data_IF_196860011919
#
_entry.id   IF_196860011919
#
_cell.length_a   1.000
_cell.length_b   1.000
_cell.length_c   1.000
_cell.angle_alpha   90.00
_cell.angle_beta   90.00
_cell.angle_gamma   90.00
#
_symmetry.space_group_name_H-M   'P 1'
#
loop_
_entity.id
_entity.type
_entity.pdbx_description
1 polymer ?
#
# COMPACT_ATOMS: atom_id res chain seq x y z
N UNK A 1 18.16 -0.89 15.46
CA UNK A 1 17.09 -1.40 16.42
C UNK A 1 16.77 0.32 17.30
N UNK A 2 15.58 -0.02 16.74
CA UNK A 2 14.76 1.79 17.36
C UNK A 2 14.12 1.64 18.22
N UNK A 3 14.65 2.45 19.36
CA UNK A 3 14.03 2.84 20.94
C UNK A 3 14.03 1.28 21.58
N UNK A 4 14.77 0.67 21.02
CA UNK A 4 15.23 -0.78 22.03
C UNK A 4 16.68 -0.39 22.58
N UNK A 5 16.84 -0.45 23.65
CA UNK A 5 18.19 0.03 24.39
C UNK A 5 18.08 -0.59 25.77
N UNK A 6 19.53 -0.79 25.84
CA UNK A 6 19.88 -1.36 27.58
C UNK A 6 19.29 -0.62 28.30
N UNK A 7 19.38 -0.57 29.79
CA UNK A 7 19.20 0.69 30.88
C UNK A 7 19.63 -0.06 31.90
N UNK A 8 21.14 0.06 32.13
CA UNK A 8 21.72 -1.15 33.50
C UNK A 8 21.75 -2.45 33.35
N UNK A 9 22.11 -3.05 31.90
CA UNK A 9 22.07 -4.33 31.91
C UNK A 9 20.78 -5.19 31.01
N UNK A 10 19.56 -3.95 31.48
CA UNK A 10 17.98 -4.94 30.94
C UNK A 10 17.64 -4.06 29.72
N UNK A 11 17.29 -5.09 28.77
CA UNK A 11 16.71 -4.44 27.57
C UNK A 11 15.09 -3.68 27.65
N UNK A 12 14.97 -2.53 27.24
CA UNK A 12 13.78 -2.50 27.04
C UNK A 12 13.49 -0.97 25.71
N UNK A 13 12.13 -1.95 25.61
CA UNK A 13 11.44 -0.73 24.20
C UNK A 13 11.42 0.37 25.25
N UNK A 14 11.44 1.85 24.16
CA UNK A 14 11.29 2.97 25.14
C UNK A 14 11.59 3.00 26.83
N UNK A 15 10.27 3.18 27.18
CA UNK A 15 10.09 3.32 28.72
C UNK A 15 9.95 1.62 29.29
N UNK A 16 9.33 0.60 28.57
CA UNK A 16 8.71 -0.70 29.13
C UNK A 16 10.19 -1.56 29.32
N UNK A 17 10.23 -2.39 30.33
CA UNK A 17 11.06 -3.29 30.11
C UNK A 17 10.57 -5.00 29.23
N UNK A 18 11.72 -5.11 28.37
CA UNK A 18 11.10 -5.97 27.80
C UNK A 18 10.70 -7.65 28.64
N UNK A 19 11.84 -7.86 29.99
CA UNK A 19 11.20 -8.90 30.90
C UNK A 19 9.81 -8.96 31.13
N UNK A 20 9.54 -7.77 32.12
CA UNK A 20 8.47 -7.43 32.56
C UNK A 20 7.15 -8.02 31.23
N UNK A 21 7.60 -7.34 30.40
CA UNK A 21 6.57 -7.97 29.26
C UNK A 21 6.69 -9.76 28.84
N UNK A 22 7.47 -9.96 28.86
CA UNK A 22 7.63 -11.76 28.59
C UNK A 22 7.07 -12.39 29.74
N UNK A 23 7.58 -11.84 31.11
CA UNK A 23 6.44 -12.27 32.18
C UNK A 23 5.17 -12.35 32.12
N UNK A 24 4.76 -10.97 32.06
CA UNK A 24 2.98 -10.67 31.69
C UNK A 24 2.77 -11.33 30.50
N UNK A 25 2.71 -11.62 29.70
CA UNK A 25 2.46 -11.90 28.25
C UNK A 25 2.78 -13.24 28.08
N UNK A 26 4.03 -13.67 28.25
CA UNK A 26 4.50 -14.95 27.31
C UNK A 26 5.29 -14.41 26.85
N UNK A 27 6.12 -16.17 26.39
CA UNK A 27 6.74 -15.55 24.78
C UNK A 27 6.46 -17.46 24.33
N UNK A 28 6.85 -16.97 22.38
CA UNK A 28 7.06 -15.65 22.29
C UNK A 28 6.23 -14.80 21.63
N UNK A 29 6.69 -13.58 22.20
CA UNK A 29 6.48 -12.16 21.80
C UNK A 29 6.83 -11.26 20.71
N UNK A 30 6.15 -10.60 20.13
CA UNK A 30 6.50 -9.46 19.14
C UNK A 30 6.11 -7.87 20.11
N UNK A 31 7.03 -7.20 20.33
CA UNK A 31 7.31 -5.92 20.40
C UNK A 31 7.18 -4.60 19.69
N UNK A 32 6.87 -3.57 19.45
CA UNK A 32 6.91 -2.69 18.69
C UNK A 32 6.94 -1.51 19.26
N UNK A 33 8.10 -0.88 19.25
CA UNK A 33 7.95 0.64 19.38
C UNK A 33 6.88 1.75 18.70
N UNK A 34 6.22 2.38 19.15
CA UNK A 34 5.16 3.49 18.83
C UNK A 34 6.06 4.34 18.25
N UNK A 35 6.97 4.72 18.88
CA UNK A 35 7.77 6.17 18.75
C UNK A 35 9.09 5.66 17.56
N UNK A 36 9.16 4.74 17.40
CA UNK A 36 10.09 4.37 16.23
C UNK A 36 9.47 4.19 15.28
N UNK A 37 8.10 3.61 15.02
CA UNK A 37 7.23 3.58 13.94
C UNK A 37 6.86 4.85 13.36
N UNK A 38 6.74 5.68 14.34
CA UNK A 38 5.84 7.38 14.33
C UNK A 38 7.34 8.12 13.85
N UNK A 39 8.36 8.22 14.17
CA UNK A 39 9.42 9.18 13.69
C UNK A 39 9.68 8.23 12.41
N UNK A 40 9.45 7.23 12.04
CA UNK A 40 10.06 6.74 10.68
C UNK A 40 9.02 6.92 9.38
N UNK A 41 7.85 6.91 9.77
CA UNK A 41 6.74 7.94 9.48
C UNK A 41 6.78 9.57 9.21
N UNK A 42 7.13 10.11 10.08
CA UNK A 42 7.40 11.27 9.84
C UNK A 42 8.65 11.99 9.30
N UNK A 43 9.84 11.28 9.36
CA UNK A 43 11.08 11.20 8.47
C UNK A 43 10.86 11.20 6.79
N UNK A 44 9.50 10.38 6.52
CA UNK A 44 8.80 10.81 5.00
C UNK A 44 7.90 11.89 5.07
N UNK A 45 7.26 11.76 5.53
CA UNK A 45 6.57 13.00 5.64
C UNK A 45 7.34 14.31 5.62
N UNK A 46 8.41 14.51 6.49
CA UNK A 46 9.16 15.59 6.43
C UNK A 46 10.11 16.03 4.89
N UNK A 47 10.25 14.62 4.59
CA UNK A 47 11.21 14.62 3.32
C UNK A 47 10.29 15.12 2.14
N UNK A 48 9.04 14.88 2.17
CA UNK A 48 8.31 15.12 1.20
C UNK A 48 7.75 16.94 1.30
N UNK A 49 7.25 17.43 2.64
CA UNK A 49 6.56 17.96 2.80
C UNK A 49 6.64 20.02 1.91
N UNK A 50 7.53 19.41 1.09
CA UNK A 50 7.33 20.81 0.13
C UNK A 50 6.46 20.51 -1.39
N UNK A 51 6.01 19.26 -1.38
CA UNK A 51 5.33 18.80 -2.32
C UNK A 51 3.62 18.15 -1.95
N UNK A 52 2.53 18.13 -2.63
CA UNK A 52 1.78 17.65 -2.42
C UNK A 52 1.95 16.13 -2.70
N UNK A 53 1.67 15.50 -1.75
CA UNK A 53 2.12 13.85 -1.61
C UNK A 53 0.85 13.58 -0.80
N UNK A 54 1.00 11.83 -0.70
CA UNK A 54 0.27 11.10 0.24
C UNK A 54 1.59 9.57 0.44
N UNK A 55 1.73 9.48 1.61
CA UNK A 55 2.49 8.47 1.99
C UNK A 55 1.34 7.23 2.43
N UNK A 56 1.78 6.24 1.21
CA UNK A 56 0.84 4.78 1.42
C UNK A 56 1.58 3.86 1.72
N UNK A 57 1.32 3.50 3.33
CA UNK A 57 2.05 2.46 3.78
C UNK A 57 1.45 1.26 3.29
N UNK A 58 2.78 0.33 2.80
CA UNK A 58 2.38 -1.09 2.18
C UNK A 58 2.22 -2.06 3.38
N UNK A 59 0.64 -2.32 3.31
CA UNK A 59 0.11 -3.15 4.94
C UNK A 59 0.77 -4.73 4.58
N UNK A 60 1.21 -4.57 3.69
CA UNK A 60 1.74 -6.68 3.71
C UNK A 60 3.15 -6.68 4.43
N UNK A 61 3.23 -5.21 5.24
CA UNK A 61 4.62 -5.49 5.89
C UNK A 61 4.27 -5.69 7.06
N UNK A 62 3.18 -5.22 7.96
CA UNK A 62 2.60 -5.42 9.16
C UNK A 62 1.26 -5.11 9.07
N UNK A 63 0.30 -5.56 9.15
CA UNK A 63 -0.96 -5.64 9.12
C UNK A 63 -1.93 -5.44 10.62
N UNK A 64 -1.09 -5.03 11.44
CA UNK A 64 -1.42 -4.94 12.94
C UNK A 64 -2.42 -3.70 12.75
N UNK A 65 -3.69 -3.83 13.45
CA UNK A 65 -4.44 -3.19 13.56
C UNK A 65 -4.08 -1.22 14.28
N UNK A 66 -3.21 -1.84 15.47
CA UNK A 66 -2.51 -0.33 16.18
C UNK A 66 -1.74 0.64 15.32
N UNK A 67 -0.73 -1.02 14.47
CA UNK A 67 -0.10 -0.19 13.56
C UNK A 67 -0.20 1.25 12.59
N UNK A 68 -1.52 0.58 11.88
CA UNK A 68 -2.60 1.37 10.78
C UNK A 68 -3.33 2.33 11.54
N UNK A 69 -3.54 2.15 12.68
CA UNK A 69 -4.51 3.10 13.50
C UNK A 69 -3.56 3.86 13.16
N UNK A 70 -2.33 3.86 14.34
CA UNK A 70 -0.85 4.74 14.17
C UNK A 70 -0.81 5.94 12.95
N UNK A 71 -0.16 5.27 11.28
CA UNK A 71 -0.40 5.84 10.29
C UNK A 71 -1.27 6.55 9.83
N UNK A 72 -2.62 6.20 10.30
CA UNK A 72 -3.51 6.72 9.53
C UNK A 72 -3.79 7.65 10.88
N UNK A 73 -3.63 7.85 12.32
CA UNK A 73 -3.22 9.44 12.22
C UNK A 73 -2.56 10.32 12.32
N UNK A 74 -1.15 9.99 11.51
CA UNK A 74 -0.21 10.88 11.19
C UNK A 74 -0.51 11.23 9.70
N UNK A 75 -1.78 11.01 9.42
CA UNK A 75 -2.40 11.47 8.11
C UNK A 75 -1.88 10.33 6.68
N UNK A 76 -1.51 9.61 7.19
CA UNK A 76 -1.47 8.31 6.29
C UNK A 76 -2.26 7.56 5.69
N UNK A 77 -1.70 6.99 4.33
CA UNK A 77 -2.89 5.78 3.50
C UNK A 77 -2.38 5.14 3.58
N UNK A 78 -2.71 4.39 2.68
CA UNK A 78 -2.35 2.48 3.01
C UNK A 78 -2.53 2.07 1.51
N UNK A 79 -1.22 1.45 1.04
CA UNK A 79 -1.23 0.37 0.06
C UNK A 79 -2.16 -1.09 0.42
N UNK A 80 -2.63 -1.08 -0.54
CA UNK A 80 -3.59 -2.63 -0.03
C UNK A 80 -3.66 -3.49 -1.03
N UNK A 81 -3.16 -5.03 -0.72
CA UNK A 81 -3.30 -5.87 -2.16
C UNK A 81 -4.42 -6.94 -2.01
N UNK A 82 -5.52 -6.95 -0.72
CA UNK A 82 -6.35 -7.70 -1.06
C UNK A 82 -7.75 -7.08 -0.50
N UNK A 83 -9.02 -7.33 -0.29
CA UNK A 83 -9.99 -7.40 -0.04
C UNK A 83 -9.99 -7.30 1.75
N UNK A 84 -8.99 -8.66 2.48
CA UNK A 84 -8.74 -8.74 3.36
C UNK A 84 -7.84 -7.19 4.41
N UNK A 85 -7.21 -6.69 3.42
CA UNK A 85 -6.62 -5.95 4.05
C UNK A 85 -7.13 -4.37 3.63
N UNK A 86 -8.10 -4.22 2.68
CA UNK A 86 -8.92 -3.65 2.56
C UNK A 86 -10.19 -2.84 3.77
N UNK A 87 -10.76 -4.46 4.71
CA UNK A 87 -11.25 -4.67 5.97
C UNK A 87 -10.69 -4.15 6.79
N UNK A 88 -9.39 -4.45 7.05
CA UNK A 88 -8.02 -4.04 8.18
C UNK A 88 -8.29 -2.84 8.19
N UNK A 89 -7.89 -1.90 6.98
CA UNK A 89 -7.47 -0.55 6.87
C UNK A 89 -8.58 -0.06 7.51
N UNK A 90 -10.06 -0.26 7.17
CA UNK A 90 -10.92 0.06 7.51
C UNK A 90 -11.16 0.08 8.63
N UNK A 91 -11.33 -0.93 9.77
CA UNK A 91 -11.40 -1.06 11.01
C UNK A 91 -9.91 -0.50 11.70
N UNK A 92 -9.29 -0.33 11.14
CA UNK A 92 -8.23 0.57 11.67
C UNK A 92 -8.43 2.13 11.98
N UNK A 93 -9.54 2.74 11.09
CA UNK A 93 -10.01 4.13 11.13
C UNK A 93 -9.34 4.70 9.93
N UNK A 94 -8.70 3.99 8.88
CA UNK A 94 -8.00 4.62 7.48
C UNK A 94 -9.43 4.80 6.65
N UNK A 95 -9.12 6.44 5.89
CA UNK A 95 -9.45 6.78 5.40
C UNK A 95 -9.73 6.31 4.16
N UNK A 96 -10.72 5.65 3.36
CA UNK A 96 -10.71 5.05 1.94
C UNK A 96 -10.35 5.87 0.97
N UNK A 97 -10.36 7.18 1.09
CA UNK A 97 -9.61 7.94 -0.18
C UNK A 97 -8.01 8.34 0.23
N UNK A 98 -7.76 7.62 1.00
CA UNK A 98 -6.19 7.70 1.00
C UNK A 98 -5.84 5.90 1.36
N UNK A 99 -6.12 5.04 0.28
CA UNK A 99 -6.28 3.79 -0.07
C UNK A 99 -5.64 3.18 -1.43
N UNK A 100 -4.91 2.94 -1.69
CA UNK A 100 -4.44 2.70 -2.95
C UNK A 100 -4.78 0.95 -3.08
N UNK A 101 -5.24 0.68 -4.28
CA UNK A 101 -5.13 -1.01 -4.44
C UNK A 101 -4.24 -1.42 -5.51
N UNK A 102 -3.13 -2.04 -5.12
CA UNK A 102 -2.14 -3.04 -5.75
C UNK A 102 -2.30 -4.32 -6.08
N UNK A 103 -1.96 -4.93 -6.67
CA UNK A 103 -1.43 -6.64 -7.63
C UNK A 103 -2.17 -7.45 -7.94
N UNK A 104 -1.69 -8.13 -8.81
CA UNK A 104 -1.86 -8.49 -10.11
C UNK A 104 -2.98 -9.25 -10.52
N UNK A 105 -3.75 -9.63 -9.41
CA UNK A 105 -5.04 -11.14 -9.28
C UNK A 105 -6.02 -10.40 -8.35
N UNK A 106 -6.36 -9.07 -8.48
CA UNK A 106 -7.58 -8.67 -7.82
C UNK A 106 -9.03 -9.05 -8.88
N UNK A 107 -9.52 -10.05 -7.83
CA UNK A 107 -10.85 -10.77 -7.82
C UNK A 107 -11.73 -9.51 -8.42
N UNK A 108 -12.84 -9.66 -9.36
CA UNK A 108 -14.49 -9.28 -9.52
C UNK A 108 -14.61 -8.58 -8.02
N UNK A 109 -15.01 -9.35 -7.19
CA UNK A 109 -15.51 -9.38 -5.61
C UNK A 109 -14.49 -8.21 -4.88
N UNK A 110 -13.28 -8.60 -4.79
CA UNK A 110 -12.57 -7.04 -4.27
C UNK A 110 -12.50 -6.34 -4.96
N UNK A 111 -12.87 -6.14 -6.21
CA UNK A 111 -12.93 -4.24 -7.09
C UNK A 111 -14.53 -4.21 -6.50
N UNK A 112 -15.22 -4.65 -6.42
CA UNK A 112 -16.46 -4.71 -5.63
C UNK A 112 -16.65 -3.67 -4.50
N UNK A 113 -15.79 -4.35 -3.52
CA UNK A 113 -15.65 -4.02 -2.18
C UNK A 113 -14.60 -2.98 -2.13
N UNK A 114 -13.62 -2.86 -2.82
CA UNK A 114 -13.02 -1.55 -3.07
C UNK A 114 -13.52 -0.49 -3.70
N UNK A 115 -14.61 -0.32 -4.40
CA UNK A 115 -15.34 0.64 -5.15
C UNK A 115 -16.63 1.03 -4.24
N UNK A 116 -17.16 0.48 -3.28
CA UNK A 116 -18.20 0.34 -2.70
C UNK A 116 -17.58 1.25 -1.50
N UNK A 117 -16.31 0.72 -0.98
CA UNK A 117 -15.83 1.47 -0.08
C UNK A 117 -15.16 3.09 -0.55
N UNK A 118 -15.19 2.97 -1.45
CA UNK A 118 -14.82 4.62 -2.08
C UNK A 118 -12.70 5.08 -2.12
N UNK A 119 -12.08 3.59 -2.62
CA UNK A 119 -10.84 4.03 -2.09
C UNK A 119 -9.89 4.94 -2.91
N UNK A 120 -9.03 5.26 -3.06
CA UNK A 120 -8.54 6.74 -3.48
C UNK A 120 -8.55 5.99 -5.18
N UNK A 121 -8.11 4.67 -5.13
CA UNK A 121 -7.03 4.85 -6.77
C UNK A 121 -7.05 3.16 -6.83
N UNK A 122 -6.95 2.11 -7.62
CA UNK A 122 -6.81 1.29 -8.42
C UNK A 122 -5.46 1.44 -9.27
N UNK A 123 -4.33 0.29 -8.48
CA UNK A 123 -3.07 0.39 -9.63
C UNK A 123 -2.78 -0.67 -10.44
N UNK A 124 -3.82 -0.65 -11.87
CA UNK A 124 -3.98 -1.82 -12.23
C UNK A 124 -2.60 -2.34 -13.48
N UNK A 125 -2.52 -3.37 -13.27
CA UNK A 125 -1.34 -4.26 -13.60
C UNK A 125 -1.54 -5.11 -15.08
N UNK A 126 -2.69 -4.79 -15.81
CA UNK A 126 -2.71 -5.43 -16.96
C UNK A 126 -3.99 -4.76 -17.91
N UNK A 127 -4.02 -4.86 -18.92
CA UNK A 127 -5.84 -4.97 -19.84
C UNK A 127 -6.61 -5.80 -19.33
N UNK A 128 -6.32 -6.89 -19.13
CA UNK A 128 -7.78 -7.64 -18.70
C UNK A 128 -8.38 -7.61 -17.28
N UNK A 129 -7.00 -6.86 -16.50
CA UNK A 129 -7.84 -5.91 -15.17
C UNK A 129 -8.63 -4.94 -15.10
N UNK A 130 -8.01 -4.19 -15.97
CA UNK A 130 -8.50 -2.88 -16.94
C UNK A 130 -10.37 -3.01 -17.26
N UNK A 131 -10.11 -4.06 -17.94
CA UNK A 131 -11.71 -4.55 -18.89
C UNK A 131 -12.52 -5.12 -17.75
N UNK A 132 -12.15 -6.04 -16.77
CA UNK A 132 -12.41 -6.58 -15.26
C UNK A 132 -13.07 -5.46 -14.98
N UNK A 133 -12.51 -3.92 -14.42
CA UNK A 133 -12.75 -3.89 -13.86
C UNK A 133 -13.67 -2.27 -14.44
N UNK A 134 -13.98 -2.18 -15.64
CA UNK A 134 -15.01 -1.50 -16.13
C UNK A 134 -16.04 -2.08 -16.18
N UNK A 135 -16.07 -3.25 -16.18
CA UNK A 135 -17.52 -4.03 -16.61
C UNK A 135 -17.79 -4.21 -14.45
N UNK A 136 -17.08 -4.37 -13.86
CA UNK A 136 -17.41 -4.17 -12.25
C UNK A 136 -18.06 -3.08 -11.86
N UNK A 137 -17.14 -1.59 -12.52
CA UNK A 137 -17.57 -0.68 -12.14
C UNK A 137 -18.93 -0.26 -12.56
N UNK A 138 -19.48 -0.40 -13.97
CA UNK A 138 -20.68 -0.68 -14.91
C UNK A 138 -21.76 -1.10 -13.74
N UNK A 139 -21.78 -2.55 -13.46
CA UNK A 139 -22.57 -3.15 -12.79
C UNK A 139 -22.85 -2.14 -11.36
N UNK A 140 -22.27 -1.60 -10.52
CA UNK A 140 -22.12 -0.50 -9.72
C UNK A 140 -22.78 1.04 -9.35
N UNK A 141 -23.07 1.55 -11.20
CA UNK A 141 -23.34 2.14 -11.51
C UNK A 141 -22.25 3.32 -10.97
N UNK A 142 -20.74 3.36 -10.87
CA UNK A 142 -20.10 3.68 -10.22
C UNK A 142 -18.60 4.25 -11.68
N UNK A 143 -17.69 5.28 -11.23
CA UNK A 143 -16.18 5.07 -11.85
C UNK A 143 -15.12 4.52 -11.22
N UNK A 144 -14.28 3.84 -11.69
CA UNK A 144 -13.08 3.45 -11.34
C UNK A 144 -12.41 3.90 -10.86
N UNK A 145 -10.99 5.03 -10.09
CA UNK A 145 -10.27 5.83 -10.63
C UNK A 145 -9.15 4.80 -10.17
N UNK A 146 -8.18 4.75 -11.87
CA UNK A 146 -7.47 3.81 -12.30
C UNK A 146 -5.88 4.57 -12.29
N UNK A 147 -4.84 4.61 -11.98
CA UNK A 147 -3.40 4.52 -12.69
C UNK A 147 -3.14 3.12 -12.99
N UNK A 148 -2.06 3.19 -13.91
CA UNK A 148 -1.88 2.25 -14.41
C UNK A 148 -0.34 2.36 -13.95
N UNK A 149 0.10 0.39 -13.92
CA UNK A 149 1.22 -0.01 -13.02
C UNK A 149 2.36 -0.15 -14.31
N UNK A 150 3.43 1.13 -14.79
CA UNK A 150 4.24 0.97 -15.84
C UNK A 150 5.34 0.66 -15.51
N UNK A 151 6.10 -0.36 -16.06
CA UNK A 151 7.38 -0.66 -15.99
C UNK A 151 8.37 0.05 -16.62
N UNK A 152 9.23 1.16 -15.89
CA UNK A 152 10.14 1.81 -16.31
C UNK A 152 11.38 1.46 -17.00
N UNK A 153 11.88 2.02 -18.50
CA UNK A 153 12.71 1.91 -19.05
C UNK A 153 14.12 1.51 -18.47
N UNK A 154 14.63 0.90 -17.80
CA UNK A 154 16.27 1.36 -16.52
C UNK A 154 16.97 0.72 -17.24
N UNK A 155 18.14 1.38 -17.64
CA UNK A 155 19.02 0.73 -18.39
C UNK A 155 20.04 -0.09 -17.64
N UNK A 156 20.56 -1.29 -18.70
CA UNK A 156 20.51 -2.39 -17.67
C UNK A 156 22.19 -2.20 -17.52
N UNK A 157 22.90 -1.22 -17.91
CA UNK A 157 24.40 -1.74 -17.95
C UNK A 157 24.42 -0.78 -16.72
N UNK A 158 23.83 0.61 -15.79
CA UNK A 158 24.06 1.14 -15.26
C UNK A 158 23.07 0.48 -13.33
N UNK A 159 21.53 0.04 -14.08
CA UNK A 159 21.47 -0.94 -12.90
C UNK A 159 20.61 -2.85 -13.08
N UNK A 160 21.56 -4.15 -13.68
CA UNK A 160 21.23 -4.67 -14.50
C UNK A 160 20.17 -5.71 -13.46
N UNK A 161 20.53 -5.90 -12.05
CA UNK A 161 19.47 -6.46 -11.14
C UNK A 161 18.19 -6.22 -11.09
N UNK A 162 17.70 -4.49 -11.60
CA UNK A 162 16.48 -3.76 -11.81
C UNK A 162 16.02 -4.14 -13.44
N UNK A 163 16.70 -3.95 -14.15
CA UNK A 163 16.38 -4.49 -15.62
C UNK A 163 15.73 -5.93 -15.93
N UNK A 164 17.25 -6.55 -15.18
CA UNK A 164 16.32 -8.19 -15.26
C UNK A 164 15.33 -8.64 -14.71
N UNK A 165 15.18 -8.12 -13.43
CA UNK A 165 13.95 -8.25 -12.68
C UNK A 165 12.27 -7.22 -13.63
N UNK A 166 12.62 -6.56 -14.17
CA UNK A 166 11.16 -6.25 -14.73
C UNK A 166 10.78 -6.78 -16.27
N UNK A 167 11.82 -7.25 -16.80
CA UNK A 167 11.76 -7.99 -18.14
C UNK A 167 10.76 -9.10 -18.07
N UNK A 168 11.42 -10.01 -16.96
CA UNK A 168 10.87 -11.43 -16.66
C UNK A 168 9.43 -11.80 -15.34
N UNK A 169 9.20 -10.11 -15.19
CA UNK A 169 7.95 -9.79 -13.89
C UNK A 169 7.13 -10.81 -14.71
N UNK A 170 5.57 -10.49 -13.74
CA UNK A 170 4.35 -11.04 -13.98
C UNK A 170 3.45 -9.12 -13.34
N UNK A 171 4.52 -7.98 -13.30
CA UNK A 171 3.77 -7.02 -12.82
C UNK A 171 4.49 -6.00 -13.79
N UNK A 172 3.33 -5.38 -13.84
CA UNK A 172 2.78 -3.80 -14.45
C UNK A 172 2.88 -4.18 -16.11
N UNK A 173 3.33 -2.80 -17.15
CA UNK A 173 2.70 -2.35 -18.33
C UNK A 173 3.90 -2.68 -18.76
N UNK A 174 4.67 -3.26 -19.75
CA UNK A 174 5.98 -2.19 -20.85
C UNK A 174 5.41 -0.93 -21.25
N UNK A 175 6.77 -0.43 -20.55
CA UNK A 175 6.93 1.69 -20.94
C UNK A 175 5.87 1.20 -22.44
N UNK A 176 6.69 0.70 -23.36
CA UNK A 176 6.13 0.85 -24.70
C UNK A 176 5.20 0.35 -25.34
N UNK A 177 4.37 0.04 -23.93
CA UNK A 177 2.61 -0.35 -24.39
C UNK A 177 1.63 0.51 -23.06
N UNK A 178 2.55 1.73 -22.60
CA UNK A 178 1.95 2.44 -21.92
C UNK A 178 0.88 3.45 -22.25
N UNK A 179 1.10 3.98 -23.30
CA UNK A 179 0.08 4.73 -24.37
C UNK A 179 -0.32 4.06 -24.61
N UNK A 180 -0.59 3.22 -25.55
CA UNK A 180 -1.77 2.18 -25.84
C UNK A 180 -2.95 1.91 -25.03
N UNK A 181 -2.40 1.25 -23.49
CA UNK A 181 -3.10 1.19 -22.48
C UNK A 181 -3.70 1.88 -21.84
N UNK A 182 -3.32 3.38 -21.09
CA UNK A 182 -4.04 4.39 -21.34
C UNK A 182 -5.04 5.14 -22.45
N UNK A 183 -5.13 4.50 -23.85
CA UNK A 183 -6.31 4.88 -24.78
C UNK A 183 -7.07 3.99 -24.56
N UNK A 184 -6.79 2.61 -24.68
CA UNK A 184 -7.76 1.78 -23.73
C UNK A 184 -8.32 2.32 -22.62
N UNK A 185 -7.96 2.81 -21.45
CA UNK A 185 -8.79 3.49 -20.33
C UNK A 185 -9.23 4.09 -20.88
N UNK A 186 -9.17 5.60 -21.96
CA UNK A 186 -9.67 6.38 -22.05
C UNK A 186 -11.22 5.69 -22.88
N UNK A 187 -11.37 4.70 -22.69
CA UNK A 187 -12.34 4.47 -24.32
C UNK A 187 -13.26 3.43 -22.96
N UNK A 188 -13.18 3.30 -21.97
CA UNK A 188 -13.73 2.44 -21.57
C UNK A 188 -14.45 3.23 -20.15
N UNK A 189 -15.79 3.45 -20.45
CA UNK A 189 -17.15 4.15 -19.84
C UNK A 189 -17.00 4.45 -18.77
N UNK A 190 -16.48 3.50 -17.51
CA UNK A 190 -16.71 3.21 -16.42
C UNK A 190 -15.52 3.24 -15.42
N UNK A 191 -14.06 3.92 -16.76
CA UNK A 191 -12.85 4.26 -16.21
C UNK A 191 -12.82 5.58 -15.83
N UNK A 192 -12.03 5.93 -14.61
CA UNK A 192 -11.07 7.21 -14.65
C UNK A 192 -10.19 7.31 -14.03
N UNK A 193 -9.43 7.95 -15.43
CA UNK A 193 -8.08 8.09 -15.05
C UNK A 193 -7.33 9.11 -14.31
N UNK A 194 -6.49 8.89 -13.10
CA UNK A 194 -6.14 9.86 -12.13
C UNK A 194 -5.08 10.62 -12.24
#
# INVERSE_FOLDING_TARGET
>A
MHDFRFKKGKLYCEDVSIEALAEKVGTPLYVYSHNTLRRHFLAYQKAFAKVPHLIAFAMKANANLAILRLFAKEGGGIDIVSEGELHRALAAGVDPKKMVFAGVGKTRQEMQAALRAGILMFNVESAQELIALDEVAKSLQTKAPVALRVNPDINPKTHPYISTGLKKSKFGIEITRAVEQYQLAARLSNIEVV
#
